data_IF_145701719489
#
_entry.id   IF_145701719489
#
_cell.length_a   1.000
_cell.length_b   1.000
_cell.length_c   1.000
_cell.angle_alpha   90.00
_cell.angle_beta   90.00
_cell.angle_gamma   90.00
#
_symmetry.space_group_name_H-M   'P 1'
#
loop_
_entity.id
_entity.type
_entity.pdbx_description
1 polymer ?
#
# COMPACT_ATOMS: atom_id res chain seq x y z
N UNK A 1 -15.04 17.64 -5.46
CA UNK A 1 -14.22 16.40 -5.17
C UNK A 1 -13.92 15.60 -4.00
N UNK A 2 -14.60 14.44 -4.18
CA UNK A 2 -14.63 13.66 -2.33
C UNK A 2 -13.66 13.25 -1.75
N UNK A 3 -13.09 13.06 -0.84
CA UNK A 3 -12.11 13.09 -0.17
C UNK A 3 -11.99 11.48 0.86
N UNK A 4 -11.14 10.52 0.12
CA UNK A 4 -11.26 9.20 0.88
C UNK A 4 -10.07 8.74 1.36
N UNK A 5 -10.26 8.71 2.83
CA UNK A 5 -8.84 8.35 3.63
C UNK A 5 -9.51 6.36 3.71
N UNK A 6 -8.00 5.69 3.28
CA UNK A 6 -7.67 4.23 3.26
C UNK A 6 -7.05 3.80 4.57
N UNK A 7 -7.09 3.39 5.39
CA UNK A 7 -6.60 2.97 6.54
C UNK A 7 -6.28 1.22 6.53
N UNK A 8 -4.89 1.01 6.27
CA UNK A 8 -4.36 -0.47 6.61
C UNK A 8 -3.27 -0.77 6.99
N UNK A 9 -2.76 -1.92 7.20
CA UNK A 9 -1.53 -2.42 7.93
C UNK A 9 -0.66 -2.28 7.03
N UNK A 10 -0.46 -2.34 5.77
CA UNK A 10 0.62 -2.18 5.12
C UNK A 10 0.42 -2.83 3.85
N UNK A 11 1.80 -2.10 2.68
CA UNK A 11 0.89 -2.64 0.67
C UNK A 11 1.16 -4.01 1.05
N UNK A 12 0.12 -4.50 0.28
CA UNK A 12 0.55 -6.05 -0.46
C UNK A 12 -0.24 -5.47 -2.08
N UNK A 13 0.23 -6.95 -2.73
CA UNK A 13 -0.11 -6.93 -4.25
C UNK A 13 -1.79 -6.71 -4.79
N UNK A 14 -2.50 -7.42 -3.85
CA UNK A 14 -3.95 -7.14 -4.46
C UNK A 14 -4.54 -5.85 -4.28
N UNK A 15 -3.73 -4.57 -3.36
CA UNK A 15 -4.60 -3.65 -2.59
C UNK A 15 -3.75 -2.51 -3.98
N UNK A 16 -2.54 -2.19 -3.69
CA UNK A 16 -1.62 -1.48 -4.75
C UNK A 16 -2.31 -1.13 -6.29
N UNK A 17 -2.96 -1.98 -6.71
CA UNK A 17 -3.44 -1.77 -7.67
C UNK A 17 -5.29 -0.99 -8.27
N UNK A 18 -5.37 -1.34 -7.44
CA UNK A 18 -7.09 -0.69 -6.65
C UNK A 18 -6.70 0.56 -6.40
N UNK A 19 -5.64 0.76 -5.39
CA UNK A 19 -5.59 2.47 -5.21
C UNK A 19 -5.12 3.17 -6.15
N UNK A 20 -4.11 2.31 -7.01
CA UNK A 20 -3.62 3.66 -8.39
C UNK A 20 -5.04 3.37 -9.22
N UNK A 21 -5.84 2.52 -9.50
CA UNK A 21 -6.95 2.84 -10.36
C UNK A 21 -7.90 4.06 -9.86
N UNK A 22 -8.22 4.07 -8.08
CA UNK A 22 -8.51 4.56 -7.57
C UNK A 22 -8.26 5.95 -7.78
N UNK A 23 -7.10 6.64 -7.84
CA UNK A 23 -6.74 8.06 -7.75
C UNK A 23 -6.62 8.42 -8.94
N UNK A 24 -6.36 7.26 -10.41
CA UNK A 24 -6.78 7.87 -11.46
C UNK A 24 -7.86 8.14 -12.03
N UNK A 25 -8.63 8.13 -11.29
CA UNK A 25 -10.21 8.38 -11.49
C UNK A 25 -10.66 9.54 -11.55
N UNK A 26 -9.74 10.55 -10.66
CA UNK A 26 -9.39 11.81 -10.75
C UNK A 26 -10.72 13.09 -10.12
N UNK A 27 -12.20 11.72 -9.80
CA UNK A 27 -13.07 12.38 -8.97
C UNK A 27 -12.92 11.90 -7.59
N UNK A 28 -12.31 11.10 -7.25
CA UNK A 28 -11.57 10.87 -5.65
C UNK A 28 -10.48 11.41 -5.47
N UNK A 29 -10.29 12.36 -4.87
CA UNK A 29 -8.68 12.24 -3.61
C UNK A 29 -8.60 11.38 -2.94
N UNK A 30 -8.04 10.39 -3.12
CA UNK A 30 -7.97 8.77 -2.17
C UNK A 30 -6.39 9.53 -1.05
N UNK A 31 -5.90 9.07 -0.03
CA UNK A 31 -4.58 9.22 0.99
C UNK A 31 -5.29 7.61 1.23
N UNK A 32 -3.95 7.08 1.49
CA UNK A 32 -3.64 5.66 2.31
C UNK A 32 -2.72 6.14 3.40
N UNK A 33 -3.36 5.55 4.39
CA UNK A 33 -2.47 4.91 5.70
C UNK A 33 -1.86 4.05 6.18
N UNK A 34 -0.71 3.28 6.10
CA UNK A 34 0.20 2.31 6.48
C UNK A 34 0.62 2.54 7.80
N UNK A 35 -0.09 1.66 8.51
CA UNK A 35 -0.43 1.32 10.24
C UNK A 35 1.32 0.40 10.72
N UNK A 36 1.66 -0.03 9.71
CA UNK A 36 2.92 -0.87 10.81
C UNK A 36 4.59 -0.26 10.18
N UNK A 37 4.38 0.93 9.88
CA UNK A 37 5.60 1.65 9.36
C UNK A 37 6.13 0.76 7.49
N UNK A 38 7.25 1.75 7.87
CA UNK A 38 8.46 1.70 6.47
C UNK A 38 8.96 0.12 6.33
N UNK A 39 9.16 -0.09 7.84
CA UNK A 39 9.85 -1.41 7.93
C UNK A 39 9.30 -2.58 7.20
N UNK A 40 7.69 -2.78 6.79
CA UNK A 40 7.09 -4.03 5.98
C UNK A 40 7.98 -3.57 4.74
N UNK A 41 7.96 -2.89 4.10
CA UNK A 41 8.51 -2.83 2.92
C UNK A 41 10.43 -3.52 2.61
N UNK A 42 10.95 -3.99 3.55
CA UNK A 42 11.66 -4.88 3.53
C UNK A 42 11.64 -6.44 3.16
N UNK A 43 12.29 -7.05 2.44
CA UNK A 43 12.80 -8.58 2.42
C UNK A 43 11.86 -9.10 3.67
N UNK A 44 11.13 -9.85 4.02
CA UNK A 44 11.05 -10.58 4.74
C UNK A 44 10.28 -11.94 4.43
N UNK A 45 11.29 -12.94 5.19
CA UNK A 45 10.95 -14.24 5.37
C UNK A 45 9.44 -14.56 5.34
N UNK A 46 9.00 -15.21 4.79
CA UNK A 46 7.44 -15.76 4.90
C UNK A 46 8.08 -17.15 5.40
N UNK A 47 7.14 -17.48 6.58
CA UNK A 47 7.26 -19.01 7.14
C UNK A 47 6.29 -19.85 6.40
N UNK A 48 5.56 -19.41 5.78
CA UNK A 48 4.27 -20.46 5.26
C UNK A 48 4.68 -20.53 3.69
N UNK A 49 5.59 -19.80 3.29
CA UNK A 49 6.43 -20.35 1.88
C UNK A 49 7.68 -20.65 1.77
N UNK A 50 8.50 -20.37 3.16
CA UNK A 50 10.05 -20.69 3.35
C UNK A 50 10.65 -20.21 2.35
N UNK A 51 10.33 -18.33 2.38
CA UNK A 51 11.23 -17.83 1.04
C UNK A 51 10.92 -15.97 1.44
N UNK A 52 12.09 -15.58 1.23
CA UNK A 52 11.77 -14.39 1.33
C UNK A 52 11.26 -13.92 0.07
N UNK A 53 9.98 -13.14 0.12
CA UNK A 53 8.99 -12.71 -0.52
C UNK A 53 9.68 -11.22 -0.71
N UNK A 54 9.42 -10.63 -2.06
CA UNK A 54 9.83 -9.36 -2.75
C UNK A 54 8.27 -9.19 -3.68
N UNK A 55 8.05 -8.35 -3.88
CA UNK A 55 6.77 -8.05 -4.73
C UNK A 55 7.54 -7.80 -6.28
N UNK A 56 7.09 -8.07 -7.15
CA UNK A 56 7.15 -7.96 -8.23
C UNK A 56 6.37 -6.53 -9.13
N UNK A 57 5.63 -6.00 -8.45
CA UNK A 57 5.23 -5.08 -8.79
C UNK A 57 5.29 -3.87 -7.65
N UNK A 58 4.87 -2.33 -8.12
CA UNK A 58 4.99 -1.01 -7.38
C UNK A 58 4.34 -1.14 -6.33
N UNK A 59 4.48 -1.11 -5.56
CA UNK A 59 3.25 -1.40 -4.47
C UNK A 59 2.99 0.31 -3.81
N UNK A 60 3.67 1.27 -4.10
CA UNK A 60 3.68 2.31 -3.36
C UNK A 60 3.26 3.87 -4.08
N UNK A 61 3.38 3.11 -5.89
CA UNK A 61 3.69 3.80 -6.83
C UNK A 61 1.93 4.67 -7.26
N UNK A 62 1.26 5.86 -7.80
CA UNK A 62 0.17 6.61 -8.49
C UNK A 62 -0.83 6.76 -7.30
N UNK A 63 -0.58 6.43 -6.04
CA UNK A 63 -1.60 7.20 -5.19
C UNK A 63 -0.75 8.20 -4.37
N UNK A 64 -1.55 8.29 -3.58
CA UNK A 64 -1.12 9.77 -1.72
C UNK A 64 -1.33 8.34 -1.03
N UNK A 65 0.13 8.44 -0.26
CA UNK A 65 0.32 7.69 1.00
C UNK A 65 1.10 8.25 2.11
N UNK A 66 1.01 7.67 3.25
CA UNK A 66 1.63 7.97 4.09
C UNK A 66 1.83 6.54 5.45
N UNK A 67 3.42 6.66 5.65
CA UNK A 67 3.17 5.86 6.95
C UNK A 67 2.68 6.49 7.92
N UNK A 68 2.56 5.87 8.83
CA UNK A 68 2.33 6.29 9.99
C UNK A 68 2.34 5.78 11.94
N UNK A 69 3.47 6.89 12.34
CA UNK A 69 3.59 5.91 13.87
C UNK A 69 2.45 6.05 14.92
N UNK A 70 2.85 5.02 15.62
CA UNK A 70 2.44 4.66 16.91
C UNK A 70 2.63 5.25 17.94
#
# INVERSE_FOLDING_TARGET
MKRLAIITTHPIQYNAPLFQLLAQRENIAIKVFYTWGDTVLKEKYDPGFQKNIEWDIPLLEGYDYAFVEN
#
